data_IF_689771545204
#
_entry.id   IF_689771545204
#
_cell.length_a   1.000
_cell.length_b   1.000
_cell.length_c   1.000
_cell.angle_alpha   90.00
_cell.angle_beta   90.00
_cell.angle_gamma   90.00
#
_symmetry.space_group_name_H-M   'P 1'
#
loop_
_entity.id
_entity.type
_entity.pdbx_description
1 polymer ?
#
# COMPACT_ATOMS: atom_id res chain seq x y z
N UNK A 1 5.92 -32.56 8.04
CA UNK A 1 5.88 -32.67 6.88
C UNK A 1 4.20 -32.19 6.72
N UNK A 2 4.11 -30.84 6.59
CA UNK A 2 2.96 -30.30 6.22
C UNK A 2 2.50 -30.62 4.74
N UNK A 3 1.08 -31.94 4.91
CA UNK A 3 0.52 -32.39 3.87
C UNK A 3 -0.46 -31.74 3.11
N UNK A 4 0.47 -30.93 1.86
CA UNK A 4 0.15 -30.25 0.96
C UNK A 4 0.20 -31.21 -0.22
N UNK A 5 -1.07 -31.93 -0.24
CA UNK A 5 -0.97 -33.60 -1.30
C UNK A 5 -1.44 -32.41 -2.31
N UNK A 6 -1.00 -31.85 -3.41
CA UNK A 6 -1.34 -32.20 -4.53
C UNK A 6 -1.83 -31.62 -5.72
N UNK A 7 -1.69 -31.09 -6.85
CA UNK A 7 -1.60 -31.23 -8.42
C UNK A 7 -3.33 -30.66 -8.68
N UNK A 8 -3.73 -29.74 -8.15
CA UNK A 8 -4.22 -28.68 -9.03
C UNK A 8 -3.29 -27.81 -8.97
N UNK A 9 -2.56 -27.49 -9.89
CA UNK A 9 -1.83 -26.03 -10.27
C UNK A 9 -2.84 -24.69 -10.62
N UNK A 10 -2.88 -24.53 -9.04
CA UNK A 10 -3.27 -23.15 -9.56
C UNK A 10 -2.47 -22.09 -9.90
N UNK A 11 -2.67 -22.19 -11.25
CA UNK A 11 -2.32 -20.96 -12.30
C UNK A 11 -2.01 -19.52 -10.90
N UNK A 12 -1.12 -19.46 -10.51
CA UNK A 12 -0.74 -18.06 -9.82
C UNK A 12 -1.17 -17.22 -10.27
N UNK A 13 -2.01 -16.25 -9.64
CA UNK A 13 -2.16 -15.15 -11.01
C UNK A 13 -0.79 -14.02 -10.76
N UNK A 14 0.26 -13.68 -11.81
CA UNK A 14 0.84 -13.11 -12.13
C UNK A 14 1.65 -12.03 -11.24
N UNK A 15 0.02 -11.16 -11.30
CA UNK A 15 -0.26 -9.88 -10.36
C UNK A 15 -0.19 -9.98 -8.73
N UNK A 16 -0.76 -11.23 -8.50
CA UNK A 16 -0.62 -11.51 -6.98
C UNK A 16 0.81 -12.03 -6.50
N UNK A 17 1.57 -12.84 -7.47
CA UNK A 17 2.84 -13.01 -7.48
C UNK A 17 3.58 -11.95 -7.29
N UNK A 18 3.57 -11.11 -8.30
CA UNK A 18 4.02 -9.67 -8.32
C UNK A 18 3.97 -8.98 -7.26
N UNK A 19 2.75 -8.57 -6.71
CA UNK A 19 2.46 -8.03 -5.03
C UNK A 19 3.09 -8.79 -3.88
N UNK A 20 3.26 -10.14 -4.16
CA UNK A 20 3.77 -10.88 -2.86
C UNK A 20 5.47 -10.34 -3.03
N UNK A 21 5.95 -10.47 -3.63
CA UNK A 21 6.79 -10.49 -3.69
C UNK A 21 8.08 -8.58 -3.86
N UNK A 22 7.20 -7.97 -4.37
CA UNK A 22 7.27 -6.32 -3.28
C UNK A 22 6.63 -6.30 -2.14
N UNK A 23 5.79 -7.04 -1.59
CA UNK A 23 5.40 -7.01 0.16
C UNK A 23 6.89 -7.67 0.36
N UNK A 24 7.14 -8.89 0.28
CA UNK A 24 8.40 -9.75 0.99
C UNK A 24 9.78 -8.96 0.94
N UNK A 25 9.73 -7.97 -0.78
CA UNK A 25 10.82 -7.05 -0.75
C UNK A 25 10.96 -5.95 0.31
N UNK A 26 9.96 -5.20 0.56
CA UNK A 26 9.50 -4.39 1.90
C UNK A 26 10.10 -5.00 3.40
N UNK A 27 9.36 -6.15 3.34
CA UNK A 27 9.92 -6.77 5.09
C UNK A 27 11.22 -7.07 4.87
N UNK A 28 12.19 -7.84 3.94
CA UNK A 28 13.36 -8.26 4.23
C UNK A 28 14.15 -7.05 4.02
N UNK A 29 13.96 -6.17 3.44
CA UNK A 29 15.38 -4.60 3.26
C UNK A 29 14.75 -3.32 4.14
N UNK A 30 13.55 -3.91 4.93
CA UNK A 30 12.81 -3.04 6.06
C UNK A 30 14.52 -2.09 6.63
N UNK A 31 15.12 -3.28 7.24
CA UNK A 31 16.75 -2.79 7.91
C UNK A 31 17.57 -1.52 7.11
N UNK A 32 17.35 -0.98 5.75
CA UNK A 32 17.68 -0.37 5.03
C UNK A 32 16.41 0.96 4.64
N UNK A 33 17.04 2.32 4.48
CA UNK A 33 16.87 3.69 4.49
C UNK A 33 15.70 3.09 3.02
N UNK A 34 14.97 4.06 2.65
CA UNK A 34 13.95 4.01 1.38
C UNK A 34 14.82 4.35 0.92
N UNK A 35 14.57 4.20 -0.69
CA UNK A 35 15.31 5.61 -1.42
C UNK A 35 13.94 5.08 -2.63
N UNK A 36 14.21 6.30 -3.72
CA UNK A 36 13.32 6.10 -4.89
C UNK A 36 13.18 5.26 -5.23
N UNK A 37 14.67 4.88 -5.75
CA UNK A 37 14.73 3.34 -6.36
C UNK A 37 14.90 2.25 -5.47
N UNK A 38 14.33 2.28 -4.72
CA UNK A 38 13.53 1.05 -4.18
C UNK A 38 12.21 1.32 -4.72
N UNK A 39 11.54 2.06 -4.37
CA UNK A 39 10.06 2.61 -5.10
C UNK A 39 10.42 2.18 -6.76
N UNK A 40 11.52 2.52 -7.66
CA UNK A 40 11.17 2.65 -8.68
C UNK A 40 11.25 1.07 -9.02
N UNK A 41 11.79 0.17 -8.44
CA UNK A 41 12.06 -1.19 -8.55
C UNK A 41 10.65 -2.30 -8.64
N UNK A 42 9.98 -2.00 -7.37
CA UNK A 42 8.84 -2.34 -7.05
C UNK A 42 7.41 -1.78 -7.67
N UNK A 43 7.45 -0.80 -8.11
CA UNK A 43 6.54 -0.43 -9.45
C UNK A 43 7.18 -1.10 -11.18
N UNK A 44 8.46 -1.41 -11.14
CA UNK A 44 8.76 -1.78 -12.44
C UNK A 44 8.26 -3.59 -12.31
N UNK A 45 8.55 -4.54 -10.80
CA UNK A 45 8.61 -5.37 -10.63
C UNK A 45 7.05 -5.79 -10.85
N UNK A 46 6.01 -4.66 -10.59
CA UNK A 46 4.41 -5.41 -10.63
C UNK A 46 3.96 -4.87 -12.03
N UNK A 47 5.14 -4.69 -12.90
CA UNK A 47 4.26 -3.83 -14.07
C UNK A 47 5.33 -4.53 -15.22
N UNK A 48 5.76 -5.82 -15.12
CA UNK A 48 7.13 -6.63 -16.17
C UNK A 48 6.97 -6.04 -17.46
N UNK A 49 5.96 -5.99 -18.07
CA UNK A 49 5.42 -5.98 -19.80
C UNK A 49 5.46 -4.30 -19.65
N UNK A 50 5.58 -3.59 -18.97
CA UNK A 50 5.36 -2.17 -19.01
C UNK A 50 3.73 -2.08 -19.41
N UNK A 51 3.13 -2.72 -18.85
CA UNK A 51 1.00 -2.43 -19.03
C UNK A 51 0.52 -2.09 -17.94
N UNK A 52 -0.52 -1.41 -17.58
CA UNK A 52 -1.66 -2.04 -17.23
C UNK A 52 -2.89 -2.08 -17.79
N UNK A 53 -3.03 -3.40 -17.82
CA UNK A 53 -4.39 -3.98 -18.92
C UNK A 53 -3.92 -3.71 -19.92
N UNK A 54 -4.43 -3.15 -21.18
CA UNK A 54 -4.32 -2.82 -22.44
C UNK A 54 -3.11 -1.38 -22.49
N UNK A 55 -3.39 -0.65 -21.36
CA UNK A 55 -2.69 0.61 -21.47
C UNK A 55 -1.39 0.72 -21.01
N UNK A 56 -0.46 0.98 -22.22
CA UNK A 56 1.37 1.40 -21.65
C UNK A 56 1.37 2.15 -20.46
N UNK A 57 1.99 1.74 -19.86
CA UNK A 57 2.54 3.01 -18.23
C UNK A 57 4.36 2.67 -18.43
N UNK A 58 4.24 4.24 -17.57
CA UNK A 58 5.79 4.46 -17.39
C UNK A 58 5.78 3.76 -16.44
N UNK A 59 7.34 2.74 -15.95
CA UNK A 59 7.48 1.90 -15.18
C UNK A 59 8.72 2.17 -15.11
N UNK A 60 9.24 2.06 -13.33
CA UNK A 60 10.65 2.44 -12.73
C UNK A 60 10.46 4.15 -12.66
N UNK A 61 9.94 5.03 -12.86
CA UNK A 61 9.93 6.09 -12.78
C UNK A 61 8.51 6.53 -12.16
N UNK A 62 8.41 7.86 -11.69
CA UNK A 62 7.30 8.86 -11.32
C UNK A 62 6.72 9.25 -12.81
N UNK A 63 5.28 9.61 -12.61
CA UNK A 63 4.35 9.66 -13.58
C UNK A 63 5.12 11.16 -13.96
N UNK A 64 4.87 11.44 -15.47
CA UNK A 64 5.35 12.68 -15.87
C UNK A 64 4.00 13.12 -17.40
N UNK A 65 2.87 12.91 -17.07
CA UNK A 65 1.82 13.43 -17.78
C UNK A 65 1.42 14.24 -17.42
N UNK A 66 0.89 15.20 -18.40
CA UNK A 66 0.25 16.60 -18.00
C UNK A 66 -1.38 16.67 -17.22
N UNK A 67 -1.64 15.58 -17.63
CA UNK A 67 -3.19 15.67 -16.94
C UNK A 67 -3.25 14.80 -15.81
N UNK A 68 -4.61 15.93 -15.07
CA UNK A 68 -4.64 15.06 -13.90
C UNK A 68 -4.37 14.09 -13.19
N UNK A 69 -3.82 13.60 -12.07
CA UNK A 69 -3.91 12.32 -11.85
C UNK A 69 -4.90 11.98 -10.69
N UNK A 70 -6.28 11.08 -10.89
CA UNK A 70 -7.32 10.45 -10.07
C UNK A 70 -7.44 10.02 -9.39
N UNK A 71 -7.74 9.73 -8.35
CA UNK A 71 -8.53 8.70 -7.73
C UNK A 71 -10.07 8.52 -7.91
N UNK A 72 -10.73 7.95 -8.69
CA UNK A 72 -12.06 7.27 -8.96
C UNK A 72 -12.52 6.26 -8.69
N UNK A 73 -13.96 5.96 -7.66
CA UNK A 73 -14.76 4.56 -8.56
C UNK A 73 -15.26 4.97 -9.96
N UNK A 74 -15.00 4.33 -11.13
CA UNK A 74 -15.90 3.96 -11.98
C UNK A 74 -17.37 3.72 -11.83
N UNK A 75 -18.22 4.19 -12.51
CA UNK A 75 -19.46 3.95 -12.49
C UNK A 75 -19.82 3.40 -14.05
N UNK A 76 -21.55 2.46 -13.75
CA UNK A 76 -21.35 1.97 -15.07
C UNK A 76 -22.38 3.23 -15.39
N UNK A 77 -22.76 3.92 -16.43
CA UNK A 77 -23.63 4.75 -17.32
C UNK A 77 -23.96 6.00 -16.60
N UNK A 78 -22.42 5.99 -15.39
CA UNK A 78 -22.86 7.21 -15.02
C UNK A 78 -21.16 8.18 -14.53
N UNK A 79 -20.62 9.49 -15.11
CA UNK A 79 -19.91 9.75 -14.27
C UNK A 79 -18.97 9.45 -13.36
N UNK A 80 -17.48 9.04 -13.23
CA UNK A 80 -17.12 8.60 -12.18
C UNK A 80 -16.74 9.37 -10.96
N UNK A 81 -16.81 8.69 -9.79
CA UNK A 81 -16.64 9.65 -8.61
C UNK A 81 -15.53 9.59 -8.06
N UNK A 82 -15.04 11.13 -8.46
CA UNK A 82 -13.69 11.11 -8.23
C UNK A 82 -13.55 11.86 -6.55
N UNK A 83 -12.83 10.38 -5.89
CA UNK A 83 -12.21 11.00 -4.45
C UNK A 83 -11.30 12.01 -4.40
N UNK A 84 -9.97 11.70 -5.14
CA UNK A 84 -9.20 12.80 -4.82
C UNK A 84 -8.40 13.37 -6.31
N UNK A 85 -8.36 14.25 -6.17
CA UNK A 85 -6.87 15.05 -7.56
C UNK A 85 -5.46 15.19 -6.49
N UNK A 86 -4.86 14.27 -7.59
CA UNK A 86 -3.16 14.27 -7.20
C UNK A 86 -2.29 15.48 -7.22
N UNK A 87 -1.56 16.20 -6.81
CA UNK A 87 -0.77 16.91 -7.57
C UNK A 87 0.06 17.03 -8.81
N UNK A 88 0.12 18.39 -9.45
CA UNK A 88 0.43 18.02 -10.40
C UNK A 88 2.08 17.34 -10.92
N UNK A 89 2.13 16.57 -12.10
CA UNK A 89 3.38 15.65 -12.31
C UNK A 89 4.98 16.38 -11.83
N UNK A 90 4.97 17.42 -12.26
CA UNK A 90 6.20 18.46 -12.24
C UNK A 90 6.31 18.45 -10.77
N UNK A 91 5.41 18.41 -9.83
CA UNK A 91 5.16 18.54 -8.68
C UNK A 91 6.04 17.08 -7.61
N UNK A 92 5.63 16.06 -8.74
CA UNK A 92 5.62 14.78 -7.70
C UNK A 92 7.38 14.47 -7.59
N UNK A 93 8.33 14.64 -8.06
CA UNK A 93 9.59 14.52 -7.15
C UNK A 93 10.11 15.54 -6.55
N UNK A 94 9.74 16.80 -6.19
CA UNK A 94 10.25 17.17 -4.98
C UNK A 94 9.02 16.76 -3.51
N UNK A 95 7.90 16.49 -3.80
CA UNK A 95 7.24 15.91 -2.62
C UNK A 95 7.53 14.06 -2.26
N UNK A 96 7.68 13.80 -3.28
CA UNK A 96 8.63 12.40 -2.69
C UNK A 96 10.22 12.45 -2.17
N UNK A 97 10.68 13.75 -2.72
CA UNK A 97 11.96 13.63 -1.80
C UNK A 97 11.72 13.69 -0.41
N UNK A 98 10.74 15.18 0.03
CA UNK A 98 10.49 15.33 1.11
C UNK A 98 9.90 13.94 1.97
N UNK A 99 8.66 13.43 0.87
CA UNK A 99 8.24 11.84 1.43
C UNK A 99 9.25 10.92 2.34
N UNK A 100 10.72 10.83 1.67
CA UNK A 100 11.15 9.98 1.23
C UNK A 100 12.13 10.31 2.79
N UNK A 101 12.54 11.79 2.61
CA UNK A 101 13.50 12.34 4.08
C UNK A 101 12.65 11.96 4.79
N UNK A 102 11.38 12.55 5.30
CA UNK A 102 10.64 12.48 6.68
C UNK A 102 10.23 10.20 6.62
N UNK A 103 10.07 9.56 5.90
CA UNK A 103 10.04 8.77 6.10
C UNK A 103 11.58 7.79 6.80
N UNK A 104 12.39 7.66 6.37
CA UNK A 104 13.63 7.44 6.48
C UNK A 104 14.23 8.51 8.48
N UNK A 105 13.59 9.45 8.32
CA UNK A 105 13.88 10.40 9.63
C UNK A 105 13.15 10.21 10.77
N UNK A 106 11.42 9.74 10.47
CA UNK A 106 10.24 9.85 11.61
C UNK A 106 10.90 8.54 12.32
N UNK A 107 11.59 7.41 11.94
CA UNK A 107 11.63 6.49 12.89
C UNK A 107 12.35 6.35 14.30
N UNK A 108 11.51 6.09 14.89
CA UNK A 108 11.65 5.80 16.66
C UNK A 108 11.29 7.33 17.05
N UNK A 109 10.89 8.76 16.24
CA UNK A 109 10.06 9.79 16.69
C UNK A 109 8.74 9.78 16.96
N UNK A 110 8.08 8.68 16.70
CA UNK A 110 6.91 8.51 16.11
C UNK A 110 6.37 7.06 16.48
N UNK A 111 5.40 6.84 17.27
CA UNK A 111 4.42 5.64 17.40
C UNK A 111 4.61 4.90 15.84
N UNK A 112 4.96 3.69 15.75
CA UNK A 112 5.44 2.79 14.65
C UNK A 112 3.40 2.57 13.74
N UNK A 113 2.32 2.20 14.53
CA UNK A 113 1.34 2.44 13.68
C UNK A 113 0.54 3.72 13.08
N UNK A 114 1.09 4.75 13.72
CA UNK A 114 0.77 6.40 13.49
C UNK A 114 1.95 6.67 12.32
N UNK A 115 3.01 6.19 12.55
CA UNK A 115 3.65 6.62 11.47
C UNK A 115 3.82 5.66 10.01
N UNK A 116 2.75 4.19 10.17
CA UNK A 116 2.45 3.72 8.94
C UNK A 116 1.13 4.11 8.41
N UNK A 117 0.24 4.32 9.48
CA UNK A 117 -0.98 5.60 8.92
C UNK A 117 -0.57 6.47 8.30
N UNK A 118 0.54 7.17 8.38
CA UNK A 118 0.61 8.46 7.94
C UNK A 118 1.45 8.51 6.62
N UNK A 119 2.53 7.21 6.49
CA UNK A 119 3.09 7.03 5.64
C UNK A 119 2.51 6.50 4.10
N UNK A 120 1.09 5.83 4.53
CA UNK A 120 0.26 5.44 3.62
C UNK A 120 -0.67 6.42 2.94
N UNK A 121 -1.24 7.30 4.10
CA UNK A 121 -1.90 8.14 3.61
C UNK A 121 -1.17 9.65 2.74
N UNK A 122 0.38 9.73 2.94
CA UNK A 122 0.44 10.55 2.22
C UNK A 122 1.51 9.88 1.18
N UNK A 123 1.81 8.68 0.72
CA UNK A 123 1.62 8.19 -0.49
C UNK A 123 0.82 8.20 -1.38
N UNK A 124 -0.10 7.80 -1.05
CA UNK A 124 -1.89 7.67 -1.72
C UNK A 124 -2.23 9.39 -1.97
N UNK A 125 -1.79 10.31 -1.47
CA UNK A 125 -2.13 11.29 -1.73
C UNK A 125 -1.19 12.64 -2.78
N UNK A 126 0.28 11.88 -2.74
CA UNK A 126 1.02 12.35 -3.71
C UNK A 126 0.96 11.56 -5.19
N UNK A 127 0.65 10.34 -4.96
CA UNK A 127 -0.22 9.51 -5.88
C UNK A 127 1.09 9.45 -6.80
N UNK A 128 2.31 8.88 -6.95
CA UNK A 128 3.71 9.45 -7.87
C UNK A 128 3.62 8.67 -8.59
N UNK A 129 2.86 7.14 -8.99
CA UNK A 129 3.07 6.84 -10.56
C UNK A 129 1.75 6.25 -11.36
N UNK A 130 1.88 6.17 -12.57
CA UNK A 130 0.47 6.17 -13.12
C UNK A 130 -0.22 4.78 -12.89
N UNK A 131 0.26 3.82 -11.81
CA UNK A 131 -0.50 2.72 -11.77
C UNK A 131 0.38 1.92 -10.45
N UNK A 132 -0.25 1.32 -9.71
CA UNK A 132 0.83 0.54 -8.35
C UNK A 132 0.96 0.87 -7.20
N UNK A 133 0.40 2.17 -7.02
CA UNK A 133 0.22 3.52 -5.86
C UNK A 133 -0.31 2.39 -4.75
N UNK A 134 -1.25 2.05 -4.48
CA UNK A 134 -2.27 1.55 -3.44
C UNK A 134 -0.98 0.32 -3.00
N UNK A 135 -0.76 -0.92 -4.23
CA UNK A 135 0.22 -1.72 -4.42
C UNK A 135 1.10 -1.38 -3.33
N UNK A 136 1.94 -0.28 -3.69
CA UNK A 136 3.58 0.20 -2.89
C UNK A 136 3.13 1.19 -2.09
N UNK A 137 2.51 1.48 -1.15
CA UNK A 137 1.77 1.90 -0.62
C UNK A 137 1.07 1.45 1.00
N UNK A 138 0.87 -0.07 0.24
CA UNK A 138 0.77 -0.63 1.24
C UNK A 138 2.04 -1.85 2.00
N UNK A 139 2.97 -1.87 0.99
CA UNK A 139 4.68 -1.89 1.00
C UNK A 139 5.19 -1.35 1.88
N UNK A 140 5.23 0.27 1.66
CA UNK A 140 5.47 1.03 2.72
C UNK A 140 5.10 0.84 3.97
N UNK A 141 3.50 0.29 4.08
CA UNK A 141 3.30 0.19 5.34
C UNK A 141 4.09 -0.75 6.02
N UNK A 142 4.27 -2.17 4.93
CA UNK A 142 4.73 -3.54 5.96
C UNK A 142 6.17 -2.82 6.20
N UNK A 143 6.93 -2.18 5.51
CA UNK A 143 8.79 -2.05 5.83
C UNK A 143 8.36 -0.73 6.83
N UNK A 144 7.20 0.27 7.11
CA UNK A 144 7.65 1.05 8.25
C UNK A 144 7.24 -0.26 9.63
N UNK A 145 6.04 -0.98 9.76
CA UNK A 145 5.55 -1.72 10.70
C UNK A 145 6.88 -2.74 11.16
N UNK A 146 7.79 -3.04 9.93
CA UNK A 146 8.88 -4.15 9.93
C UNK A 146 9.73 -3.11 10.80
N UNK A 147 10.20 -2.15 10.58
CA UNK A 147 10.99 -1.22 11.38
C UNK A 147 10.77 -1.10 12.59
N UNK A 148 9.74 -0.86 13.31
CA UNK A 148 9.52 -0.58 14.40
C UNK A 148 9.36 -2.06 15.12
N UNK A 149 8.53 -2.64 14.73
CA UNK A 149 8.39 -4.07 15.37
C UNK A 149 9.82 -4.79 15.48
N UNK A 150 10.90 -4.72 14.17
CA UNK A 150 12.03 -5.02 14.04
C UNK A 150 12.11 -6.51 13.86
N UNK A 151 10.94 -6.74 13.22
CA UNK A 151 10.35 -8.40 12.72
C UNK A 151 10.36 -8.21 10.87
N UNK A 152 10.84 -9.50 10.36
CA UNK A 152 10.46 -9.60 9.20
C UNK A 152 9.35 -10.29 8.93
N UNK A 153 8.72 -10.80 9.69
CA UNK A 153 7.73 -11.49 9.44
C UNK A 153 6.63 -10.77 9.49
N UNK A 154 5.62 -11.02 8.32
CA UNK A 154 4.17 -10.86 8.17
C UNK A 154 2.98 -11.62 8.66
N UNK A 155 2.64 -11.22 9.73
CA UNK A 155 1.15 -11.91 10.11
C UNK A 155 -0.06 -12.06 10.19
N UNK A 156 -0.35 -10.87 9.33
CA UNK A 156 -1.27 -10.68 9.12
C UNK A 156 -1.50 -9.92 7.57
N UNK A 157 -2.97 -9.57 6.85
CA UNK A 157 -2.95 -8.86 5.48
C UNK A 157 -4.12 -7.52 5.36
N UNK A 158 -3.49 -6.39 5.78
CA UNK A 158 -4.05 -5.01 5.75
C UNK A 158 -4.73 -5.19 4.60
N UNK A 159 -4.03 -5.75 3.21
CA UNK A 159 -4.47 -5.58 2.26
C UNK A 159 -6.26 -6.23 1.68
N UNK A 160 -6.64 -7.39 2.87
CA UNK A 160 -7.75 -8.07 3.12
C UNK A 160 -8.30 -7.34 3.88
N UNK A 161 -8.13 -6.63 4.83
CA UNK A 161 -8.76 -5.93 5.44
C UNK A 161 -9.58 -4.87 5.16
N UNK A 162 -8.38 -3.67 4.05
CA UNK A 162 -8.67 -2.65 3.26
C UNK A 162 -9.39 -3.26 2.43
N UNK A 163 -9.88 -4.65 2.01
CA UNK A 163 -10.45 -4.42 0.64
C UNK A 163 -12.00 -5.26 1.28
N UNK A 164 -12.12 -5.75 2.12
CA UNK A 164 -13.61 -5.91 3.13
C UNK A 164 -13.75 -4.46 3.31
N UNK A 165 -13.50 -3.42 3.62
CA UNK A 165 -13.71 -2.26 4.20
C UNK A 165 -13.59 -0.79 3.16
N UNK A 166 -13.89 -1.63 1.82
CA UNK A 166 -13.12 -0.72 0.46
C UNK A 166 -13.87 0.89 0.26
N UNK A 167 -15.42 1.16 1.35
CA UNK A 167 -16.53 1.96 1.37
C UNK A 167 -15.53 2.69 1.97
N UNK A 168 -15.69 2.26 3.45
CA UNK A 168 -14.71 3.38 4.00
C UNK A 168 -13.58 3.97 4.11
N UNK A 169 -12.62 2.91 3.24
CA UNK A 169 -11.11 3.55 2.92
C UNK A 169 -11.41 4.56 2.16
N UNK A 170 -12.28 4.72 1.19
CA UNK A 170 -12.20 5.73 0.02
C UNK A 170 -12.93 6.86 0.85
N UNK A 171 -13.65 7.09 1.65
CA UNK A 171 -14.44 7.93 2.54
C UNK A 171 -13.59 8.42 3.51
N UNK A 172 -12.71 8.32 4.49
CA UNK A 172 -11.49 8.43 4.82
C UNK A 172 -10.10 8.89 4.47
N UNK A 173 -9.52 8.44 3.19
CA UNK A 173 -9.18 9.01 2.51
C UNK A 173 -9.50 10.42 2.05
N UNK A 174 -10.82 10.73 1.54
CA UNK A 174 -11.62 11.80 0.89
C UNK A 174 -11.52 12.76 1.81
N UNK A 175 -11.86 12.41 3.08
CA UNK A 175 -11.79 13.02 4.28
C UNK A 175 -10.31 14.06 4.28
N UNK A 176 -9.40 13.03 4.75
CA UNK A 176 -8.31 13.43 5.28
C UNK A 176 -7.42 13.97 3.95
N UNK A 177 -7.93 13.92 3.03
CA UNK A 177 -7.03 14.91 1.22
C UNK A 177 -8.48 16.52 1.00
N UNK A 178 -9.39 16.26 2.56
CA UNK A 178 -9.93 17.58 2.01
C UNK A 178 -9.36 18.80 2.86
N UNK A 179 -8.87 19.71 1.47
CA UNK A 179 -8.52 21.13 1.67
C UNK A 179 -8.75 22.03 2.87
N UNK A 180 -10.49 21.73 3.23
CA UNK A 180 -11.26 22.23 4.72
C UNK A 180 -10.54 21.62 5.82
N UNK A 181 -9.90 20.18 6.16
CA UNK A 181 -9.43 19.83 6.89
C UNK A 181 -8.34 19.29 7.10
N UNK A 182 -7.50 20.20 8.13
CA UNK A 182 -6.05 19.85 8.11
C UNK A 182 -5.80 18.89 9.48
N UNK A 183 -7.13 17.82 9.99
CA UNK A 183 -6.97 17.02 10.91
C UNK A 183 -6.87 15.51 10.00
N UNK A 184 -5.51 14.63 10.09
CA UNK A 184 -5.62 13.65 10.02
C UNK A 184 -5.91 12.32 10.98
N UNK A 185 -6.01 12.80 12.02
CA UNK A 185 -6.33 11.68 13.82
C UNK A 185 -7.62 11.18 12.91
N UNK A 186 -8.58 11.22 12.39
CA UNK A 186 -9.63 10.34 11.86
C UNK A 186 -9.45 9.02 10.58
N UNK A 187 -8.48 9.60 10.26
CA UNK A 187 -7.69 8.79 9.04
C UNK A 187 -6.56 7.74 10.10
N UNK A 188 -5.79 8.35 11.19
CA UNK A 188 -5.42 7.33 11.92
C UNK A 188 -5.45 6.72 12.81
N UNK A 189 -6.53 6.93 13.47
CA UNK A 189 -7.86 5.84 13.86
C UNK A 189 -8.25 4.92 12.95
N UNK A 190 -9.16 5.37 12.33
CA UNK A 190 -9.55 4.32 11.45
C UNK A 190 -8.42 3.38 10.61
N UNK A 191 -7.27 4.04 10.42
CA UNK A 191 -6.11 3.05 9.67
C UNK A 191 -5.32 1.86 10.83
N UNK A 192 -5.39 2.52 12.12
CA UNK A 192 -4.83 1.47 13.28
C UNK A 192 -6.08 0.21 13.44
N UNK A 193 -7.05 0.95 13.53
CA UNK A 193 -8.35 0.11 13.50
C UNK A 193 -7.98 -1.07 12.35
N UNK A 194 -8.10 -0.88 11.04
CA UNK A 194 -7.79 -1.71 9.97
C UNK A 194 -6.70 -2.89 10.28
N UNK A 195 -5.55 -2.29 10.98
CA UNK A 195 -4.19 -3.13 11.24
C UNK A 195 -4.76 -4.12 12.35
N UNK A 196 -5.63 -3.47 13.71
CA UNK A 196 -5.93 -4.24 14.52
C UNK A 196 -6.79 -5.38 14.81
N UNK A 197 -8.21 -5.23 13.39
CA UNK A 197 -8.97 -6.52 13.12
C UNK A 197 -8.31 -7.01 12.03
N UNK A 198 -6.95 -6.83 11.36
CA UNK A 198 -6.22 -7.81 10.39
C UNK A 198 -5.08 -8.68 11.36
N UNK A 199 -4.86 -8.75 12.06
CA UNK A 199 -4.15 -9.03 13.63
C UNK A 199 -4.79 -9.78 14.22
N UNK A 200 -5.67 -9.36 14.67
CA UNK A 200 -7.05 -10.66 15.08
C UNK A 200 -7.59 -11.57 13.97
N UNK A 201 -7.97 -11.15 12.79
CA UNK A 201 -8.42 -11.81 12.27
C UNK A 201 -7.08 -13.25 11.81
N UNK A 202 -6.10 -13.35 11.89
CA UNK A 202 -4.96 -13.78 11.67
C UNK A 202 -4.83 -14.88 12.93
N UNK A 203 -5.07 -14.26 13.59
CA UNK A 203 -4.94 -14.86 14.88
C UNK A 203 -6.26 -16.15 15.50
N UNK A 204 -7.40 -15.64 14.89
CA UNK A 204 -8.22 -16.58 15.26
C UNK A 204 -7.99 -18.06 14.09
N UNK A 205 -7.64 -17.72 12.80
CA UNK A 205 -7.20 -18.17 11.70
C UNK A 205 -6.11 -19.39 12.22
N UNK A 206 -5.29 -18.57 12.63
CA UNK A 206 -4.22 -19.71 13.37
C UNK A 206 -4.75 -20.20 14.66
N UNK A 207 -5.43 -19.66 15.21
CA UNK A 207 -6.13 -20.73 16.33
C UNK A 207 -7.21 -22.04 15.93
N UNK A 208 -7.29 -21.66 14.71
CA UNK A 208 -8.37 -22.46 14.18
C UNK A 208 -7.77 -23.66 13.65
N UNK A 209 -6.73 -23.38 12.64
CA UNK A 209 -5.70 -24.13 12.45
C UNK A 209 -5.04 -25.22 13.26
N UNK A 210 -4.62 -24.92 14.13
CA UNK A 210 -4.08 -25.38 15.41
C UNK A 210 -5.01 -26.67 16.23
N UNK A 211 -6.41 -26.33 16.06
CA UNK A 211 -7.17 -27.16 16.95
C UNK A 211 -8.30 -28.06 15.76
N UNK A 212 -7.45 -27.93 14.59
CA UNK A 212 -8.24 -29.03 13.30
C UNK A 212 -7.00 -30.27 13.40
N UNK A 213 -5.96 -30.08 13.82
CA UNK A 213 -4.90 -31.08 13.73
C UNK A 213 -4.82 -31.87 15.14
N UNK A 214 -5.57 -31.52 16.19
CA UNK A 214 -6.22 -32.00 17.38
C UNK A 214 -7.14 -33.41 17.18
#
# INVERSE_FOLDING_TARGET
RLGLSNDKKIKSDARAEATLNVLHGALHNSHRPLSHQTMFEWQAALFPTGRSGMHKIVTGAYRVHAEPMQIVTPRLDKPDVVHYQAPASEDVQHHMEIFVHWFNTSLRQQDGLVRAALAHLWFETIHPFEDGNGRIGRALVEMALAQDLKTEQRLWSLSQQIWQDRGSYYEQLQTATSRANMDVTPWVQWFVSCIHKAADSSWEQMQSAMRSEE
#
